data_IF_290446232117
#
_entry.id   IF_290446232117
#
_cell.length_a   1.000
_cell.length_b   1.000
_cell.length_c   1.000
_cell.angle_alpha   90.00
_cell.angle_beta   90.00
_cell.angle_gamma   90.00
#
_symmetry.space_group_name_H-M   'P 1'
#
loop_
_entity.id
_entity.type
_entity.pdbx_description
1 polymer ?
#
# COMPACT_ATOMS: atom_id res chain seq x y z
N UNK A 1 -25.78 -0.88 27.59
CA UNK A 1 -25.89 -1.19 25.78
C UNK A 1 -24.63 -0.09 24.98
N UNK A 2 -23.72 -0.46 24.85
CA UNK A 2 -22.60 0.32 24.48
C UNK A 2 -22.53 0.03 23.08
N UNK A 3 -22.13 1.08 22.39
CA UNK A 3 -22.50 0.94 21.08
C UNK A 3 -21.08 0.35 20.28
N UNK A 4 -20.50 -0.56 19.62
CA UNK A 4 -19.33 -1.24 19.34
C UNK A 4 -18.87 -0.09 18.11
N UNK A 5 -17.61 1.00 18.18
CA UNK A 5 -17.05 1.40 17.03
C UNK A 5 -16.77 0.63 16.00
N UNK A 6 -16.75 0.42 14.98
CA UNK A 6 -16.40 -0.41 14.13
C UNK A 6 -14.47 -0.05 14.32
N UNK A 7 -13.86 -0.63 14.53
CA UNK A 7 -12.41 -0.92 14.14
C UNK A 7 -11.97 -1.21 12.90
N UNK A 8 -11.55 -0.22 12.10
CA UNK A 8 -11.05 -0.03 10.87
C UNK A 8 -10.19 -0.45 10.31
N UNK A 9 -9.71 -2.16 10.55
CA UNK A 9 -8.31 -2.27 10.19
C UNK A 9 -8.02 -1.84 8.66
N UNK A 10 -6.83 -1.91 8.40
CA UNK A 10 -6.51 -1.47 7.06
C UNK A 10 -6.17 -2.77 6.29
N UNK A 11 -6.72 -3.79 6.58
CA UNK A 11 -7.64 -4.71 6.03
C UNK A 11 -8.75 -4.43 5.73
N UNK A 12 -8.96 -4.64 4.28
CA UNK A 12 -10.04 -4.17 3.36
C UNK A 12 -11.29 -5.29 4.03
N UNK A 13 -11.96 -4.64 4.90
CA UNK A 13 -13.41 -5.34 5.33
C UNK A 13 -14.17 -4.79 4.27
N UNK A 14 -14.05 -6.39 3.78
CA UNK A 14 -15.04 -5.77 2.22
C UNK A 14 -16.71 -6.37 3.28
N UNK A 15 -17.28 -4.98 3.75
CA UNK A 15 -18.79 -5.03 3.69
C UNK A 15 -19.57 -4.26 2.79
N UNK A 16 -20.08 -5.22 1.95
CA UNK A 16 -20.63 -4.89 0.65
C UNK A 16 -21.50 -3.26 0.74
N UNK A 17 -21.24 -2.84 -0.24
CA UNK A 17 -22.46 -1.92 -1.07
C UNK A 17 -21.11 -1.36 -2.74
N UNK A 18 -21.51 -2.13 -3.18
CA UNK A 18 -20.95 -1.82 -4.28
C UNK A 18 -21.91 -1.02 -5.42
N UNK A 19 -21.83 0.80 -5.49
CA UNK A 19 -22.70 0.81 -6.20
C UNK A 19 -21.81 1.19 -7.67
N UNK A 20 -22.29 0.59 -8.18
CA UNK A 20 -21.27 0.24 -9.58
C UNK A 20 -21.72 2.19 -10.20
N UNK A 21 -20.27 2.50 -10.31
CA UNK A 21 -20.29 3.72 -10.51
C UNK A 21 -19.43 3.39 -12.35
N UNK A 22 -20.05 3.81 -13.49
CA UNK A 22 -19.90 3.45 -14.73
C UNK A 22 -18.29 3.43 -14.53
N UNK A 23 -17.54 2.98 -15.41
CA UNK A 23 -16.22 2.86 -15.51
C UNK A 23 -15.95 3.57 -16.97
N UNK A 24 -15.38 4.82 -16.32
CA UNK A 24 -14.74 5.97 -17.54
C UNK A 24 -13.73 4.87 -18.06
N UNK A 25 -12.58 4.68 -19.06
CA UNK A 25 -11.57 3.71 -19.55
C UNK A 25 -10.41 5.47 -18.57
N UNK A 26 -9.76 4.94 -17.88
CA UNK A 26 -8.89 5.01 -16.79
C UNK A 26 -7.65 4.93 -18.11
N UNK A 27 -7.37 5.98 -18.48
CA UNK A 27 -6.10 5.81 -19.22
C UNK A 27 -4.63 6.41 -18.34
N UNK A 28 -4.05 5.09 -17.70
CA UNK A 28 -3.36 5.60 -17.07
C UNK A 28 -2.08 5.66 -17.78
N UNK A 29 -1.10 6.69 -17.09
CA UNK A 29 0.22 6.68 -18.05
C UNK A 29 1.46 5.93 -18.24
N UNK A 30 1.64 5.22 -19.46
CA UNK A 30 2.48 4.31 -19.59
C UNK A 30 3.70 5.08 -19.30
N UNK A 31 3.81 5.69 -18.61
CA UNK A 31 4.94 6.49 -18.31
C UNK A 31 6.08 5.88 -16.71
N UNK A 32 7.16 5.66 -16.48
CA UNK A 32 7.57 5.54 -15.44
C UNK A 32 7.28 6.73 -14.35
N UNK A 33 6.93 6.82 -13.58
CA UNK A 33 6.05 7.56 -12.38
C UNK A 33 7.71 8.38 -11.86
N UNK A 34 9.18 7.57 -11.56
CA UNK A 34 10.22 8.22 -11.27
C UNK A 34 11.25 7.68 -12.15
N UNK A 35 11.96 8.64 -12.73
CA UNK A 35 13.27 8.13 -13.26
C UNK A 35 13.70 6.82 -12.89
N UNK A 36 14.74 6.29 -13.52
CA UNK A 36 15.47 5.12 -12.80
C UNK A 36 16.41 5.75 -11.48
N UNK A 37 16.48 5.35 -10.16
CA UNK A 37 16.60 5.79 -8.96
C UNK A 37 17.51 5.16 -8.56
N UNK A 38 18.09 4.96 -7.43
CA UNK A 38 19.23 3.71 -7.01
C UNK A 38 18.85 3.59 -5.38
N UNK A 39 18.15 2.33 -4.83
CA UNK A 39 18.22 1.92 -3.73
C UNK A 39 19.44 2.30 -2.13
N UNK A 40 19.09 2.41 -1.07
CA UNK A 40 20.34 2.66 -0.68
C UNK A 40 21.65 2.14 -0.73
N UNK A 41 21.74 0.58 -1.53
CA UNK A 41 22.75 -0.08 -1.44
C UNK A 41 23.27 0.08 -2.71
N UNK A 42 22.82 1.24 -3.77
CA UNK A 42 23.13 1.30 -4.74
C UNK A 42 22.47 0.42 -5.95
N UNK A 43 21.47 -0.01 -5.50
CA UNK A 43 20.48 -1.03 -6.93
C UNK A 43 19.56 -0.08 -7.44
N UNK A 44 19.70 -0.19 -8.67
CA UNK A 44 19.04 0.48 -9.72
C UNK A 44 17.38 0.26 -9.50
N UNK A 45 16.62 1.10 -9.50
CA UNK A 45 14.81 0.93 -9.29
C UNK A 45 14.44 1.60 -9.88
N UNK A 46 12.78 1.31 -10.41
CA UNK A 46 11.81 2.55 -10.74
C UNK A 46 10.95 1.74 -10.49
N UNK A 47 9.81 3.18 -10.08
CA UNK A 47 8.33 3.04 -9.81
C UNK A 47 7.11 2.81 -11.12
N UNK A 48 6.51 2.73 -10.93
CA UNK A 48 5.36 2.08 -11.73
C UNK A 48 4.29 2.40 -11.53
N UNK A 49 3.10 2.57 -12.10
CA UNK A 49 1.60 2.35 -11.49
C UNK A 49 1.72 1.16 -11.31
N UNK A 50 0.95 0.19 -10.81
CA UNK A 50 0.05 -0.87 -10.86
C UNK A 50 -0.24 -1.43 -11.69
N UNK A 51 -0.57 -2.32 -13.07
CA UNK A 51 -1.19 -2.29 -14.20
C UNK A 51 -2.50 -3.54 -13.71
N UNK A 52 -3.52 -3.77 -14.10
CA UNK A 52 -4.23 -5.03 -14.72
C UNK A 52 -3.02 -6.37 -14.84
N UNK A 53 -2.20 -5.67 -15.78
CA UNK A 53 -1.36 -7.01 -16.13
C UNK A 53 -0.61 -7.72 -14.74
N UNK A 54 0.04 -6.49 -13.78
CA UNK A 54 0.80 -7.25 -13.19
C UNK A 54 0.25 -8.23 -11.96
N UNK A 55 -1.18 -8.62 -12.33
CA UNK A 55 -1.97 -9.72 -11.00
C UNK A 55 -1.07 -10.72 -10.67
N UNK A 56 -0.71 -11.35 -11.82
CA UNK A 56 -0.06 -12.63 -11.85
C UNK A 56 1.40 -12.29 -11.25
N UNK A 57 1.99 -11.49 -11.45
CA UNK A 57 3.29 -10.67 -10.64
C UNK A 57 2.77 -10.86 -9.18
N UNK A 58 1.80 -9.84 -9.03
CA UNK A 58 1.50 -9.63 -7.07
C UNK A 58 1.32 -10.78 -6.80
N UNK A 59 0.36 -12.40 -7.52
CA UNK A 59 0.29 -13.28 -6.28
C UNK A 59 1.64 -14.12 -6.18
N UNK A 60 2.63 -13.96 -7.56
CA UNK A 60 3.66 -14.39 -7.23
C UNK A 60 4.79 -13.89 -5.59
N UNK A 61 4.74 -12.97 -6.29
CA UNK A 61 4.90 -12.02 -4.97
C UNK A 61 4.53 -12.32 -3.62
N UNK A 62 3.28 -12.48 -3.36
CA UNK A 62 2.93 -13.12 -2.35
C UNK A 62 2.80 -14.12 -1.93
N UNK A 63 2.86 -15.14 -2.61
CA UNK A 63 3.45 -16.48 -2.18
C UNK A 63 5.27 -16.60 -1.32
N UNK A 64 5.34 -15.57 -2.16
CA UNK A 64 6.98 -15.31 -1.88
C UNK A 64 7.46 -14.52 -0.30
N UNK A 65 6.67 -13.66 0.01
CA UNK A 65 6.49 -13.36 1.10
C UNK A 65 6.60 -14.00 2.37
N UNK A 66 7.11 -14.29 3.41
CA UNK A 66 7.30 -14.65 4.58
C UNK A 66 5.31 -14.73 5.49
N UNK A 67 5.72 -15.39 6.54
CA UNK A 67 4.53 -15.64 7.69
C UNK A 67 4.38 -14.26 8.03
N UNK A 68 5.08 -13.63 8.63
CA UNK A 68 5.03 -12.64 9.57
C UNK A 68 5.04 -11.23 8.32
N UNK A 69 5.37 -11.55 6.94
CA UNK A 69 5.19 -9.99 6.15
C UNK A 69 3.95 -10.11 5.63
N UNK A 70 3.19 -11.56 5.69
CA UNK A 70 1.68 -11.58 5.44
C UNK A 70 0.68 -11.31 6.13
N UNK A 71 1.02 -11.54 7.73
CA UNK A 71 0.28 -11.39 8.27
C UNK A 71 0.55 -9.58 9.08
N UNK A 72 1.67 -8.83 8.87
CA UNK A 72 2.24 -7.96 8.83
C UNK A 72 0.87 -6.63 7.92
N UNK A 73 0.99 -7.13 6.63
CA UNK A 73 0.34 -6.49 5.51
C UNK A 73 -1.44 -6.83 5.29
N UNK A 74 -1.75 -7.46 5.96
CA UNK A 74 -3.61 -8.15 5.94
C UNK A 74 -3.85 -8.27 7.42
N UNK A 75 -2.98 -8.27 8.73
CA UNK A 75 -2.99 -8.22 9.96
C UNK A 75 -4.23 -9.33 9.93
N UNK A 76 -4.20 -10.11 9.28
CA UNK A 76 -5.40 -11.65 8.85
C UNK A 76 -4.43 -13.15 8.47
N UNK A 77 -4.34 -13.71 8.70
CA UNK A 77 -3.88 -15.59 8.34
C UNK A 77 -4.36 -15.29 6.72
N UNK A 78 -3.90 -14.67 5.50
CA UNK A 78 -3.82 -14.76 4.40
C UNK A 78 -3.37 -15.83 3.80
N UNK A 79 -3.70 -17.32 3.07
CA UNK A 79 -2.94 -18.05 2.58
C UNK A 79 -2.89 -17.55 1.15
N UNK A 80 -3.36 -17.00 0.22
CA UNK A 80 -3.56 -16.95 -0.85
C UNK A 80 -3.99 -15.45 -1.30
N UNK A 81 -3.71 -14.74 -2.24
CA UNK A 81 -4.68 -13.50 -2.75
C UNK A 81 -5.58 -13.94 -3.71
N UNK A 82 -6.78 -14.20 -3.57
CA UNK A 82 -8.06 -15.06 -4.61
C UNK A 82 -7.97 -13.73 -5.58
N UNK A 83 -9.26 -14.34 -6.62
CA UNK A 83 -9.09 -13.43 -7.89
C UNK A 83 -10.16 -12.09 -7.09
N UNK A 84 -10.97 -11.87 -6.15
CA UNK A 84 -11.78 -10.80 -5.16
C UNK A 84 -10.48 -9.51 -4.44
N UNK A 85 -9.75 -10.42 -3.79
CA UNK A 85 -8.65 -9.68 -3.51
C UNK A 85 -7.71 -8.94 -4.18
N UNK A 86 -7.15 -9.36 -5.57
CA UNK A 86 -6.85 -8.83 -6.64
C UNK A 86 -7.37 -7.51 -7.60
N UNK A 87 -8.68 -7.71 -7.61
CA UNK A 87 -9.80 -6.86 -8.22
C UNK A 87 -9.81 -5.75 -7.35
N UNK A 88 -9.66 -5.82 -5.87
CA UNK A 88 -9.44 -4.58 -4.94
C UNK A 88 -8.38 -4.09 -5.18
N UNK A 89 -6.79 -4.77 -5.09
CA UNK A 89 -6.12 -4.37 -5.52
C UNK A 89 -5.68 -3.93 -6.52
N UNK A 90 -5.53 -4.07 -7.73
CA UNK A 90 -5.54 -4.08 -8.90
C UNK A 90 -6.57 -2.91 -9.85
N UNK A 91 -7.82 -3.52 -9.99
CA UNK A 91 -8.85 -2.91 -11.01
C UNK A 91 -9.55 -1.80 -10.08
N UNK A 92 -9.71 -2.04 -9.38
CA UNK A 92 -9.57 -0.36 -8.33
C UNK A 92 -8.84 0.78 -8.35
N UNK A 93 -7.47 0.46 -8.70
CA UNK A 93 -6.46 1.63 -8.96
C UNK A 93 -6.82 2.26 -10.24
N UNK A 94 -7.96 3.88 -9.52
CA UNK A 94 -8.02 4.52 -10.66
C UNK A 94 -6.85 5.61 -11.03
N UNK A 95 -5.97 5.95 -10.11
CA UNK A 95 -4.82 7.22 -10.22
C UNK A 95 -5.31 8.24 -9.34
N UNK A 96 -6.83 8.13 -8.89
CA UNK A 96 -7.31 9.81 -8.82
C UNK A 96 -7.75 9.02 -6.83
N UNK A 97 -8.72 8.34 -6.56
CA UNK A 97 -9.46 8.20 -5.07
C UNK A 97 -8.19 7.01 -4.54
N UNK A 98 -8.28 5.90 -5.73
CA UNK A 98 -6.81 4.52 -5.52
C UNK A 98 -5.95 4.83 -6.37
N UNK A 99 -4.67 5.19 -5.46
CA UNK A 99 -3.00 5.06 -6.29
C UNK A 99 -2.47 3.99 -6.04
N UNK A 100 -2.30 2.97 -6.74
CA UNK A 100 -1.25 1.52 -6.47
C UNK A 100 -0.36 2.06 -7.26
N UNK A 101 0.84 1.65 -6.71
CA UNK A 101 2.20 2.09 -7.00
C UNK A 101 3.16 0.27 -6.86
N UNK A 102 3.85 0.17 -7.60
CA UNK A 102 4.62 -1.04 -7.98
C UNK A 102 6.27 -0.36 -8.08
N UNK A 103 6.71 -1.02 -7.41
CA UNK A 103 8.61 -0.74 -7.54
C UNK A 103 9.36 -2.35 -7.77
N UNK A 104 9.86 -2.37 -9.22
CA UNK A 104 11.10 -3.07 -9.58
C UNK A 104 12.27 -2.44 -9.59
N UNK A 105 13.37 -3.69 -9.06
CA UNK A 105 14.41 -3.34 -9.05
C UNK A 105 14.89 -4.03 -10.65
N UNK A 106 16.29 -3.38 -11.27
CA UNK A 106 16.84 -3.99 -12.70
C UNK A 106 18.12 -4.70 -12.28
N UNK A 107 18.01 -6.19 -12.11
CA UNK A 107 19.68 -6.70 -12.16
C UNK A 107 20.20 -6.62 -13.50
N UNK A 108 21.38 -7.08 -13.04
CA UNK A 108 22.28 -6.63 -14.10
C UNK A 108 22.44 -7.84 -15.59
N UNK A 109 21.71 -9.24 -15.23
CA UNK A 109 21.59 -9.98 -15.67
C UNK A 109 20.02 -10.65 -16.38
N UNK A 110 19.32 -10.49 -15.55
CA UNK A 110 17.98 -10.68 -15.51
C UNK A 110 16.48 -10.08 -15.57
N UNK A 111 15.65 -10.42 -15.92
CA UNK A 111 14.26 -10.16 -15.68
C UNK A 111 13.99 -8.44 -14.62
N UNK A 112 13.31 -7.58 -14.23
CA UNK A 112 12.38 -6.98 -13.57
C UNK A 112 11.80 -8.15 -12.34
N UNK A 113 12.95 -7.85 -11.64
CA UNK A 113 12.36 -8.17 -10.37
C UNK A 113 11.20 -7.22 -9.45
N UNK A 114 10.18 -7.45 -9.06
CA UNK A 114 8.69 -7.33 -7.83
C UNK A 114 9.84 -6.85 -6.47
N UNK A 115 10.11 -5.69 -6.27
CA UNK A 115 10.61 -5.81 -4.77
C UNK A 115 9.47 -5.03 -3.56
N UNK A 116 8.33 -4.19 -4.04
CA UNK A 116 7.24 -3.90 -3.66
C UNK A 116 6.21 -3.43 -3.97
N UNK A 117 5.05 -3.13 -3.26
CA UNK A 117 3.78 -2.54 -3.65
C UNK A 117 3.09 -1.54 -2.47
N UNK A 118 2.66 -0.26 -3.23
CA UNK A 118 2.38 0.48 -1.98
C UNK A 118 0.45 1.06 -2.52
N UNK A 119 -0.40 1.31 -1.79
CA UNK A 119 -1.62 1.99 -2.28
C UNK A 119 -2.05 2.77 -1.37
N UNK A 120 -2.45 3.75 -2.11
CA UNK A 120 -3.11 4.88 -1.14
C UNK A 120 -4.59 5.25 -1.16
N UNK A 121 -5.41 5.14 -0.71
CA UNK A 121 -6.94 4.98 -0.38
C UNK A 121 -7.49 5.92 -0.16
N UNK A 122 -8.20 6.81 -0.75
CA UNK A 122 -9.37 7.65 0.09
C UNK A 122 -10.09 7.12 0.90
N UNK A 123 -10.65 7.94 1.89
CA UNK A 123 -12.14 7.05 2.24
C UNK A 123 -12.94 7.69 1.49
N UNK A 124 -14.39 7.43 1.07
CA UNK A 124 -15.32 7.67 0.18
C UNK A 124 -16.18 8.41 0.94
N UNK A 125 -16.02 8.82 2.78
CA UNK A 125 -16.84 9.47 3.66
C UNK A 125 -16.36 10.51 4.11
N UNK A 126 -14.46 10.30 3.77
CA UNK A 126 -14.07 11.33 4.57
C UNK A 126 -12.61 11.70 3.74
N UNK A 127 -13.43 12.69 2.47
CA UNK A 127 -12.06 12.81 1.43
C UNK A 127 -10.48 13.57 2.08
N UNK A 128 -10.42 13.77 2.90
CA UNK A 128 -9.61 14.42 3.56
C UNK A 128 -8.39 13.84 4.27
N UNK A 129 -8.99 12.37 4.38
CA UNK A 129 -7.86 11.06 5.11
C UNK A 129 -8.22 9.85 4.17
N UNK A 130 -6.98 9.78 3.54
CA UNK A 130 -6.91 7.95 3.26
C UNK A 130 -6.09 7.25 3.84
N UNK A 131 -6.60 5.56 3.52
CA UNK A 131 -5.46 4.60 3.87
C UNK A 131 -4.18 4.71 3.34
N UNK A 132 -3.72 3.91 3.91
CA UNK A 132 -1.73 3.85 3.15
C UNK A 132 -1.66 2.03 3.51
N UNK A 133 -1.17 1.53 2.62
CA UNK A 133 -0.66 0.13 2.67
C UNK A 133 0.45 0.23 2.21
N UNK A 134 1.65 -0.71 2.54
CA UNK A 134 2.79 -0.93 1.57
C UNK A 134 3.33 -2.35 2.06
N UNK A 135 3.69 -2.90 1.31
CA UNK A 135 4.60 -4.47 1.22
C UNK A 135 5.76 -4.37 0.48
N UNK A 136 6.55 -4.85 0.87
CA UNK A 136 8.15 -4.77 0.84
C UNK A 136 8.52 -6.69 0.72
N UNK A 137 9.06 -6.72 -0.33
CA UNK A 137 9.52 -8.41 -0.46
C UNK A 137 10.85 -8.65 0.83
N UNK A 138 10.71 -9.72 1.17
CA UNK A 138 11.43 -9.61 2.45
C UNK A 138 13.52 -9.44 2.24
N UNK A 139 13.24 -9.95 0.72
CA UNK A 139 14.93 -10.15 0.73
C UNK A 139 15.58 -8.08 0.46
N UNK A 140 14.06 -7.42 0.30
CA UNK A 140 14.02 -5.76 -0.21
C UNK A 140 14.13 -4.70 0.86
N UNK A 141 13.71 -5.69 2.45
CA UNK A 141 13.58 -4.63 3.13
C UNK A 141 14.95 -3.85 4.15
N UNK A 142 14.72 -2.58 4.26
CA UNK A 142 15.83 -1.82 4.98
C UNK A 142 16.61 -1.06 4.04
N UNK A 143 16.02 -1.21 2.57
CA UNK A 143 17.29 -0.99 1.61
C UNK A 143 16.62 0.42 0.89
N UNK A 144 15.32 0.81 2.03
CA UNK A 144 14.73 2.38 1.60
C UNK A 144 13.69 1.86 0.44
N UNK A 145 13.37 1.06 0.02
CA UNK A 145 12.44 0.62 -0.98
C UNK A 145 11.11 1.59 -0.68
N UNK A 146 10.97 1.04 1.00
CA UNK A 146 9.31 1.53 1.54
C UNK A 146 9.62 2.54 1.78
N UNK A 147 10.54 3.55 2.01
CA UNK A 147 10.75 5.34 1.82
C UNK A 147 10.25 5.38 0.32
N UNK A 148 10.90 5.20 -0.75
CA UNK A 148 10.88 5.09 -1.68
C UNK A 148 9.16 5.25 -2.49
N UNK A 149 8.22 3.96 -1.80
CA UNK A 149 7.03 4.42 -2.10
C UNK A 149 6.34 5.03 -1.64
N UNK A 150 6.73 5.10 -0.07
CA UNK A 150 5.85 6.18 0.65
C UNK A 150 5.91 7.20 -0.20
N UNK A 151 7.13 8.05 -0.49
CA UNK A 151 7.36 9.18 -1.25
C UNK A 151 6.74 9.32 -2.38
N UNK A 152 6.38 8.32 -3.06
CA UNK A 152 5.44 8.75 -4.37
C UNK A 152 4.42 8.58 -4.33
N UNK A 153 3.86 7.92 -3.40
CA UNK A 153 2.37 7.99 -2.95
C UNK A 153 1.92 9.35 -2.27
N UNK A 154 2.83 10.37 -1.27
CA UNK A 154 2.62 11.44 -1.21
C UNK A 154 2.38 12.58 -2.41
N UNK A 155 3.57 12.12 -2.80
CA UNK A 155 3.41 13.28 -4.21
C UNK A 155 2.41 12.91 -5.02
N UNK A 156 1.82 12.17 -5.08
CA UNK A 156 0.95 11.76 -5.98
C UNK A 156 -0.68 11.81 -5.07
N UNK A 157 -0.61 12.10 -4.05
CA UNK A 157 -1.76 12.12 -3.26
C UNK A 157 -2.98 13.19 -3.65
N UNK A 158 -4.31 12.55 -3.52
CA UNK A 158 -5.23 13.93 -4.00
C UNK A 158 -5.35 15.17 -2.89
N UNK A 159 -5.33 16.70 -3.50
CA UNK A 159 -4.61 17.97 -2.38
C UNK A 159 -5.43 17.54 -1.14
N UNK A 160 -7.14 17.06 -1.48
CA UNK A 160 -7.80 16.93 -0.21
C UNK A 160 -7.16 16.24 0.79
N UNK A 161 -6.20 15.07 0.88
CA UNK A 161 -6.19 14.53 1.46
C UNK A 161 -5.04 15.30 2.55
N UNK A 162 -5.18 15.13 3.55
CA UNK A 162 -4.42 15.93 4.76
C UNK A 162 -3.98 15.32 5.62
N UNK A 163 -4.53 14.07 5.79
CA UNK A 163 -4.35 13.05 6.80
C UNK A 163 -4.58 11.58 6.61
N UNK A 164 -3.35 10.66 6.73
CA UNK A 164 -3.41 8.77 6.42
C UNK A 164 -4.39 8.66 7.77
N UNK A 165 -5.20 7.49 7.97
CA UNK A 165 -5.47 6.68 8.84
C UNK A 165 -5.04 5.22 8.52
N UNK A 166 -4.36 4.70 9.26
CA UNK A 166 -4.26 2.93 8.55
C UNK A 166 -4.23 2.23 10.14
N UNK A 167 -3.99 0.97 10.10
CA UNK A 167 -3.67 -0.21 10.94
C UNK A 167 -2.84 -0.61 10.71
N UNK A 168 -1.86 -1.15 11.73
CA UNK A 168 -0.65 -1.31 11.72
C UNK A 168 -0.58 -2.91 12.85
N UNK A 169 0.08 -3.73 12.45
CA UNK A 169 0.42 -4.81 13.76
C UNK A 169 1.40 -3.63 14.75
N UNK A 170 1.14 -4.07 16.41
CA UNK A 170 1.82 -3.48 17.00
C UNK A 170 3.09 -3.80 17.50
N UNK A 171 3.66 -4.74 16.63
CA UNK A 171 5.32 -5.58 16.40
C UNK A 171 5.99 -4.92 15.52
N UNK A 172 5.18 -4.40 14.53
CA UNK A 172 5.51 -3.84 13.10
C UNK A 172 6.18 -2.60 13.13
N UNK A 173 7.23 -2.47 13.88
CA UNK A 173 8.01 -1.89 14.13
C UNK A 173 8.60 -0.72 12.81
N UNK A 174 8.78 -1.31 11.94
CA UNK A 174 9.79 -0.56 10.49
C UNK A 174 8.51 -0.36 9.90
N UNK A 175 7.58 -0.65 9.46
CA UNK A 175 5.81 0.29 9.63
C UNK A 175 5.68 1.47 10.39
N UNK A 176 5.57 1.44 11.59
CA UNK A 176 5.47 2.37 12.31
C UNK A 176 6.62 3.39 12.41
N UNK A 177 8.05 3.25 11.75
CA UNK A 177 9.43 4.22 11.63
C UNK A 177 8.87 4.96 10.36
N UNK A 178 8.04 3.61 9.27
CA UNK A 178 8.57 3.85 7.94
C UNK A 178 7.23 5.30 7.71
N UNK A 179 5.83 5.16 8.64
CA UNK A 179 4.95 5.93 8.78
C UNK A 179 5.16 7.24 9.18
N UNK A 180 5.84 7.29 10.41
CA UNK A 180 6.11 8.61 11.04
C UNK A 180 7.46 9.63 10.41
N UNK A 181 7.69 9.02 9.20
CA UNK A 181 8.48 9.86 8.43
C UNK A 181 7.66 11.24 7.31
N UNK A 182 6.25 10.25 7.23
CA UNK A 182 5.24 10.99 6.47
C UNK A 182 4.34 12.47 7.12
N UNK A 183 4.81 12.31 8.34
CA UNK A 183 3.63 13.40 9.10
C UNK A 183 4.18 13.05 10.39
N UNK A 184 3.37 14.18 11.12
CA UNK A 184 2.92 13.69 12.67
C UNK A 184 1.98 12.79 13.28
N UNK A 185 2.43 11.67 13.64
CA UNK A 185 1.74 10.43 13.36
C UNK A 185 1.76 11.02 15.18
N UNK A 186 0.26 9.90 15.13
CA UNK A 186 -0.21 9.43 16.88
C UNK A 186 -0.99 8.01 16.51
N UNK A 187 -0.90 7.41 17.81
CA UNK A 187 -1.48 6.37 17.75
C UNK A 187 -2.27 5.80 18.95
N UNK A 188 -3.61 5.29 18.79
CA UNK A 188 -4.70 4.28 19.63
C UNK A 188 -3.49 3.31 20.29
N UNK A 189 -4.85 2.93 21.27
CA UNK A 189 -4.13 1.87 22.14
C UNK A 189 -4.51 0.89 21.51
N UNK A 190 -3.38 -0.02 21.66
CA UNK A 190 -3.43 -1.49 20.83
C UNK A 190 -4.31 -2.13 21.42
N UNK A 191 -5.38 -2.61 20.29
CA UNK A 191 -6.51 -3.53 20.79
C UNK A 191 -6.24 -4.74 19.92
N UNK A 192 -5.86 -5.90 20.47
CA UNK A 192 -5.77 -7.23 19.45
C UNK A 192 -4.38 -7.17 18.84
N UNK A 193 -3.50 -6.59 19.35
CA UNK A 193 -2.15 -6.23 18.93
C UNK A 193 -2.02 -5.55 17.12
N UNK A 194 -3.21 -4.62 17.28
CA UNK A 194 -3.40 -3.85 16.55
C UNK A 194 -3.17 -1.95 16.92
N UNK A 195 -2.73 -1.37 16.10
CA UNK A 195 -2.72 -0.09 16.38
C UNK A 195 -3.81 0.67 15.39
N UNK A 196 -4.47 1.98 15.35
CA UNK A 196 -4.99 2.48 14.83
C UNK A 196 -3.90 3.56 14.74
N UNK A 197 -3.69 4.00 13.53
CA UNK A 197 -2.30 4.92 13.31
C UNK A 197 -3.33 6.33 12.74
N UNK A 198 -2.77 7.38 13.07
CA UNK A 198 -3.22 8.81 12.29
C UNK A 198 -1.74 9.06 11.95
N UNK A 199 -1.57 9.85 10.92
CA UNK A 199 -0.95 10.82 10.60
C UNK A 199 -1.11 12.44 9.77
N UNK A 200 -0.92 13.58 10.35
CA UNK A 200 -0.99 14.64 9.96
C UNK A 200 -0.28 14.90 8.99
N UNK A 201 -0.48 15.17 7.68
CA UNK A 201 0.52 15.64 6.53
C UNK A 201 0.45 16.93 6.15
N UNK A 202 1.77 17.56 6.31
CA UNK A 202 2.34 18.47 6.77
C UNK A 202 1.98 19.66 4.69
#
# INVERSE_FOLDING_TARGET
MRAKAPGVAASVKLTGRTRALGAAPVVQPQLPLSGEFQLRDGTPAMIWPLLPTDAETLRDGFRRLSGDSRQHRFLTGLDELDDSMIRLLVDSADGVHHTALVLFVLPPRDREELVGVAHLMQYPDDPTAADVAVTIMDPWQGRGAGTALVSALMERRPAAVTRLRTAVAADNHASLALLARAGRMTTGLPAQGVLDVTIELG
#
